data_IF_589544899541
#
_entry.id   IF_589544899541
#
_cell.length_a   1.000
_cell.length_b   1.000
_cell.length_c   1.000
_cell.angle_alpha   90.00
_cell.angle_beta   90.00
_cell.angle_gamma   90.00
#
_symmetry.space_group_name_H-M   'P 1'
#
loop_
_entity.id
_entity.type
_entity.pdbx_description
1 polymer ?
#
# COMPACT_ATOMS: atom_id res chain seq x y z
N UNK A 1 36.43 1.13 -15.10
CA UNK A 1 35.75 0.64 -15.99
C UNK A 1 33.95 1.59 -15.70
N UNK A 2 33.43 2.21 -16.68
CA UNK A 2 32.30 2.93 -15.90
C UNK A 2 31.12 2.21 -15.91
N UNK A 3 30.61 1.80 -14.63
CA UNK A 3 29.40 1.26 -14.43
C UNK A 3 27.90 1.44 -15.21
N UNK A 4 27.36 0.63 -15.96
CA UNK A 4 26.41 1.26 -17.43
C UNK A 4 25.35 0.94 -16.26
N UNK A 5 24.40 2.02 -16.17
CA UNK A 5 23.14 1.12 -16.02
C UNK A 5 22.04 1.25 -17.51
N UNK A 6 21.30 0.14 -17.92
CA UNK A 6 21.31 0.22 -19.38
C UNK A 6 19.81 -0.42 -18.68
N UNK A 7 18.61 0.65 -19.76
CA UNK A 7 17.63 0.11 -19.61
C UNK A 7 17.33 -0.31 -20.77
N UNK A 8 16.93 -1.70 -20.67
CA UNK A 8 16.69 -2.94 -21.82
C UNK A 8 15.35 -3.10 -22.64
N UNK A 9 14.65 -2.54 -22.01
CA UNK A 9 12.90 -3.06 -22.29
C UNK A 9 11.78 -3.42 -21.09
N UNK A 10 11.39 -4.35 -22.16
CA UNK A 10 9.95 -4.89 -20.87
C UNK A 10 10.49 -6.70 -20.22
N UNK A 11 10.01 -7.10 -19.69
CA UNK A 11 9.70 -8.41 -19.04
C UNK A 11 9.96 -9.58 -20.55
N UNK A 12 9.10 -9.20 -21.23
CA UNK A 12 8.87 -10.44 -22.38
C UNK A 12 10.83 -10.36 -22.78
N UNK A 13 11.34 -9.23 -23.17
CA UNK A 13 12.71 -8.75 -24.20
C UNK A 13 13.65 -9.87 -22.67
N UNK A 14 13.25 -9.87 -21.24
CA UNK A 14 14.39 -10.12 -20.27
C UNK A 14 14.09 -11.97 -20.60
N UNK A 15 12.98 -11.96 -20.73
CA UNK A 15 13.17 -13.94 -21.09
C UNK A 15 13.59 -14.33 -22.14
N UNK A 16 13.58 -13.24 -23.16
CA UNK A 16 14.73 -13.95 -24.48
C UNK A 16 15.69 -13.30 -24.39
N UNK A 17 16.13 -12.21 -23.70
CA UNK A 17 17.99 -12.64 -23.14
C UNK A 17 18.01 -13.30 -22.09
N UNK A 18 17.37 -14.03 -20.87
CA UNK A 18 17.50 -14.68 -20.07
C UNK A 18 18.53 -15.80 -20.47
N UNK A 19 18.08 -16.67 -21.50
CA UNK A 19 19.01 -17.80 -21.96
C UNK A 19 20.70 -17.35 -22.63
N UNK A 20 20.66 -16.22 -22.92
CA UNK A 20 21.97 -15.43 -23.28
C UNK A 20 22.68 -15.65 -22.21
N UNK A 21 21.93 -14.74 -21.34
CA UNK A 21 22.96 -14.32 -20.11
C UNK A 21 22.73 -15.65 -18.95
N UNK A 22 22.11 -16.69 -19.01
CA UNK A 22 22.99 -17.80 -18.29
C UNK A 22 24.29 -18.30 -19.29
N UNK A 23 24.20 -18.33 -20.66
CA UNK A 23 25.47 -19.22 -21.07
C UNK A 23 26.46 -18.40 -21.25
N UNK A 24 26.57 -16.70 -21.33
CA UNK A 24 27.42 -16.61 -22.02
C UNK A 24 27.92 -15.70 -20.46
N UNK A 25 26.99 -15.26 -19.37
CA UNK A 25 27.78 -14.77 -17.95
C UNK A 25 28.19 -15.84 -16.91
N UNK A 26 29.38 -15.48 -16.30
CA UNK A 26 29.79 -16.60 -15.37
C UNK A 26 28.70 -16.08 -14.14
N UNK A 27 29.38 -14.98 -13.73
CA UNK A 27 28.33 -14.34 -12.65
C UNK A 27 27.55 -13.29 -12.48
N UNK A 28 26.14 -13.34 -12.16
CA UNK A 28 25.33 -12.66 -12.00
C UNK A 28 24.51 -12.47 -10.85
N UNK A 29 23.54 -11.46 -10.93
CA UNK A 29 22.72 -11.27 -9.86
C UNK A 29 21.29 -10.52 -10.53
N UNK A 30 20.29 -11.72 -10.31
CA UNK A 30 18.99 -11.22 -10.88
C UNK A 30 18.00 -10.62 -9.63
N UNK A 31 17.67 -9.74 -9.36
CA UNK A 31 16.93 -8.41 -8.75
C UNK A 31 14.85 -8.64 -9.32
N UNK A 32 14.27 -9.42 -8.96
CA UNK A 32 12.89 -9.56 -9.43
C UNK A 32 12.00 -9.07 -8.12
N UNK A 33 10.95 -8.05 -8.47
CA UNK A 33 9.78 -7.50 -7.79
C UNK A 33 9.11 -6.65 -8.79
N UNK A 34 8.03 -7.64 -8.39
CA UNK A 34 6.57 -7.38 -9.45
C UNK A 34 7.05 -7.44 -10.87
N UNK A 35 6.47 -6.38 -11.26
CA UNK A 35 6.84 -5.76 -12.69
C UNK A 35 8.34 -5.47 -13.27
N UNK A 36 9.73 -5.73 -12.48
CA UNK A 36 10.59 -5.16 -12.82
C UNK A 36 11.43 -6.46 -12.61
N UNK A 37 12.13 -6.46 -13.31
CA UNK A 37 14.02 -7.30 -13.48
C UNK A 37 15.00 -6.09 -13.52
N UNK A 38 15.70 -6.45 -12.20
CA UNK A 38 17.53 -6.09 -12.70
C UNK A 38 18.87 -7.27 -12.68
N UNK A 39 19.43 -7.01 -13.74
CA UNK A 39 20.27 -8.09 -13.78
C UNK A 39 21.49 -6.91 -13.63
N UNK A 40 21.92 -7.48 -12.77
CA UNK A 40 23.59 -7.17 -12.37
C UNK A 40 24.52 -8.25 -12.25
N UNK A 41 25.50 -7.66 -13.57
CA UNK A 41 26.57 -8.10 -13.99
C UNK A 41 27.97 -8.37 -12.95
N UNK A 42 28.54 -9.25 -13.59
CA UNK A 42 29.87 -9.53 -12.86
C UNK A 42 30.83 -7.65 -12.56
N UNK A 43 30.63 -6.67 -13.85
CA UNK A 43 31.62 -5.94 -14.22
C UNK A 43 30.59 -4.64 -13.45
N UNK A 44 29.95 -4.80 -12.58
CA UNK A 44 28.57 -3.91 -11.91
C UNK A 44 27.81 -2.74 -12.58
N UNK A 45 27.49 -3.89 -14.58
CA UNK A 45 26.77 -3.20 -15.06
C UNK A 45 25.20 -3.46 -14.58
N UNK A 46 24.20 -2.47 -15.00
CA UNK A 46 22.83 -3.18 -14.41
C UNK A 46 21.83 -2.86 -15.46
N UNK A 47 21.55 -4.11 -16.12
CA UNK A 47 20.15 -3.95 -16.96
C UNK A 47 18.59 -4.17 -16.47
N UNK A 48 18.46 -3.36 -16.91
CA UNK A 48 16.69 -2.99 -16.19
C UNK A 48 15.76 -3.53 -17.40
N UNK A 49 15.10 -4.00 -16.96
CA UNK A 49 13.66 -4.42 -17.60
C UNK A 49 12.05 -4.17 -16.61
N UNK A 50 11.39 -3.64 -17.17
CA UNK A 50 10.68 -3.11 -16.21
C UNK A 50 9.19 -3.16 -18.00
N UNK A 51 7.45 -3.63 -16.75
CA UNK A 51 6.60 -3.26 -17.73
C UNK A 51 6.44 -4.65 -18.85
N UNK A 52 5.35 -4.78 -19.64
CA UNK A 52 5.22 -5.75 -20.32
C UNK A 52 5.15 -5.15 -21.94
N UNK A 53 4.82 -5.45 -22.76
CA UNK A 53 5.15 -5.55 -23.98
C UNK A 53 3.60 -4.56 -24.24
N UNK A 54 2.58 -4.80 -23.50
CA UNK A 54 1.04 -3.80 -23.97
C UNK A 54 1.51 -1.97 -23.78
N UNK A 55 0.72 -1.73 -24.27
CA UNK A 55 0.49 -0.04 -24.45
C UNK A 55 -0.06 -0.08 -22.64
N UNK A 56 1.08 1.16 -22.13
CA UNK A 56 0.04 1.62 -20.69
C UNK A 56 1.24 0.76 -19.57
N UNK A 57 2.70 0.35 -20.28
CA UNK A 57 3.47 -0.33 -19.03
C UNK A 57 4.36 0.57 -18.43
N UNK A 58 4.38 1.94 -18.43
CA UNK A 58 5.35 3.07 -17.75
C UNK A 58 3.75 3.73 -16.94
N UNK A 59 3.75 3.80 -15.61
CA UNK A 59 3.08 4.22 -14.82
C UNK A 59 3.46 5.81 -14.23
N UNK A 60 2.71 6.61 -14.41
CA UNK A 60 2.73 8.14 -14.62
C UNK A 60 2.83 8.59 -13.03
N UNK A 61 3.65 9.30 -12.45
CA UNK A 61 4.34 9.63 -11.67
C UNK A 61 4.99 8.63 -10.32
N UNK A 62 5.63 7.59 -11.16
CA UNK A 62 6.37 6.62 -10.65
C UNK A 62 7.77 6.84 -10.39
N UNK A 63 7.75 7.90 -10.74
CA UNK A 63 9.46 8.47 -10.98
C UNK A 63 9.90 9.10 -9.13
N UNK A 64 8.49 9.42 -8.57
CA UNK A 64 8.71 9.84 -6.91
C UNK A 64 9.17 8.70 -6.13
N UNK A 65 9.05 7.94 -6.44
CA UNK A 65 9.83 6.56 -5.89
C UNK A 65 10.38 6.63 -5.17
N UNK A 66 12.08 6.86 -6.04
CA UNK A 66 13.36 7.37 -5.61
C UNK A 66 13.20 8.57 -4.38
N UNK A 67 12.82 9.48 -4.78
CA UNK A 67 12.43 10.23 -4.32
C UNK A 67 12.11 10.23 -2.77
N UNK A 68 10.99 9.26 -2.22
CA UNK A 68 10.71 9.04 -1.30
C UNK A 68 11.52 8.33 -0.64
N UNK A 69 12.10 7.04 -1.36
CA UNK A 69 13.71 6.55 -0.69
C UNK A 69 14.14 7.47 -0.01
N UNK A 70 15.00 8.59 -1.11
CA UNK A 70 15.67 9.14 -0.21
C UNK A 70 15.43 10.27 0.65
N UNK A 71 14.48 10.68 1.31
CA UNK A 71 13.60 11.60 2.29
C UNK A 71 13.62 10.34 3.39
N UNK A 72 13.41 9.26 2.52
CA UNK A 72 13.53 7.74 4.17
C UNK A 72 14.75 7.96 4.52
N UNK A 73 15.73 7.69 3.64
CA UNK A 73 17.38 7.19 3.86
C UNK A 73 17.92 8.33 4.69
N UNK A 74 17.16 9.61 4.54
CA UNK A 74 17.77 10.94 5.30
C UNK A 74 16.87 10.81 6.78
N UNK A 75 16.13 10.46 6.84
CA UNK A 75 15.05 10.17 8.01
C UNK A 75 16.03 8.83 8.72
N UNK A 76 16.22 7.89 8.26
CA UNK A 76 16.76 7.20 9.07
C UNK A 76 17.94 7.20 9.50
N UNK A 77 19.39 8.21 8.77
CA UNK A 77 19.92 9.00 9.26
C UNK A 77 20.55 9.44 10.28
N UNK A 78 19.53 10.46 10.58
CA UNK A 78 18.65 11.33 11.42
C UNK A 78 17.93 10.82 12.79
N UNK A 79 17.28 10.18 12.79
CA UNK A 79 16.16 9.47 13.59
C UNK A 79 16.82 8.03 13.58
N UNK A 80 16.90 7.19 12.77
CA UNK A 80 16.83 5.73 12.76
C UNK A 80 15.52 5.63 12.37
N UNK A 81 15.69 3.77 12.27
CA UNK A 81 14.80 2.85 11.60
C UNK A 81 13.48 2.98 12.40
N UNK A 82 12.22 3.61 12.67
CA UNK A 82 11.63 3.76 13.29
C UNK A 82 10.74 2.67 13.88
N UNK A 83 10.15 2.08 15.30
CA UNK A 83 9.76 1.05 15.69
C UNK A 83 8.40 1.11 14.78
N UNK A 84 7.44 -0.17 14.57
CA UNK A 84 6.51 -0.43 13.58
C UNK A 84 5.59 -1.61 14.79
N UNK A 85 4.23 -1.50 14.09
CA UNK A 85 3.16 -2.65 13.97
C UNK A 85 2.95 -2.74 12.96
N UNK A 86 2.76 -4.27 12.47
CA UNK A 86 2.14 -4.65 11.17
C UNK A 86 0.33 -4.75 11.56
N UNK A 87 0.02 -4.07 10.91
CA UNK A 87 -1.87 -3.90 10.68
C UNK A 87 -2.28 -4.78 9.50
N UNK A 88 -3.08 -5.95 10.20
CA UNK A 88 -3.39 -6.94 9.20
C UNK A 88 -4.90 -6.31 8.58
N UNK A 89 -5.26 -5.87 9.41
CA UNK A 89 -6.84 -5.98 8.87
C UNK A 89 -7.13 -4.36 8.76
N UNK A 90 -7.29 -3.95 7.76
CA UNK A 90 -7.01 -2.66 7.02
C UNK A 90 -8.18 -2.44 6.09
N UNK A 91 -9.45 -2.95 6.70
CA UNK A 91 -10.65 -2.96 6.30
C UNK A 91 -12.00 -3.90 7.55
N UNK A 92 -12.88 -3.21 7.50
CA UNK A 92 -13.63 -3.78 8.90
C UNK A 92 -14.98 -3.03 8.22
N UNK A 93 -15.74 -4.05 8.92
CA UNK A 93 -17.77 -4.12 8.69
C UNK A 93 -17.75 -3.69 10.05
N UNK A 94 -19.22 -2.75 10.18
CA UNK A 94 -20.36 -3.51 11.08
C UNK A 94 -21.08 -4.08 10.89
N UNK A 95 -20.99 -5.28 10.52
CA UNK A 95 -22.29 -6.10 9.88
C UNK A 95 -23.78 -5.90 10.75
N UNK A 96 -23.78 -6.34 12.03
CA UNK A 96 -24.95 -5.53 12.90
C UNK A 96 -25.50 -4.70 12.40
N UNK A 97 -25.04 -3.06 11.81
CA UNK A 97 -25.46 -1.93 11.21
C UNK A 97 -26.21 -2.47 9.90
N UNK A 98 -25.24 -2.92 9.27
CA UNK A 98 -24.94 -3.41 7.88
C UNK A 98 -26.07 -4.13 7.57
N UNK A 99 -26.52 -5.13 8.61
CA UNK A 99 -27.81 -5.90 8.16
C UNK A 99 -29.03 -5.45 8.38
N UNK A 100 -28.93 -4.51 9.41
CA UNK A 100 -29.71 -3.45 9.82
C UNK A 100 -30.84 -2.83 8.40
N UNK A 101 -29.86 -2.31 7.47
CA UNK A 101 -30.05 -1.24 6.50
C UNK A 101 -30.39 -2.17 5.09
N UNK A 102 -29.87 -3.47 5.40
CA UNK A 102 -29.95 -4.75 3.95
C UNK A 102 -31.12 -4.48 3.59
N UNK A 103 -31.38 -4.55 2.33
CA UNK A 103 -32.71 -4.44 1.53
C UNK A 103 -33.59 -3.01 1.45
N UNK A 104 -32.92 -2.17 2.30
CA UNK A 104 -33.44 -0.97 2.89
C UNK A 104 -33.47 -0.44 1.79
N UNK A 105 -33.94 0.85 0.92
CA UNK A 105 -33.64 1.60 0.42
C UNK A 105 -32.74 3.22 1.32
N UNK A 106 -32.00 2.98 1.96
CA UNK A 106 -31.15 3.47 2.82
C UNK A 106 -29.87 4.38 1.67
N UNK A 107 -29.95 5.47 2.03
CA UNK A 107 -28.53 5.72 1.15
C UNK A 107 -27.80 6.20 1.82
N UNK A 108 -26.44 5.46 1.63
CA UNK A 108 -25.33 5.31 2.68
C UNK A 108 -23.96 6.27 1.95
N UNK A 109 -23.75 7.13 2.81
CA UNK A 109 -22.41 8.08 2.59
C UNK A 109 -21.57 7.37 2.43
N UNK A 110 -20.26 6.86 1.43
CA UNK A 110 -19.05 6.62 1.42
C UNK A 110 -18.24 7.97 1.11
N UNK A 111 -17.05 8.31 2.14
CA UNK A 111 -16.39 9.82 2.39
C UNK A 111 -14.24 9.26 2.26
N UNK A 112 -14.08 9.31 0.98
CA UNK A 112 -13.05 8.72 0.16
C UNK A 112 -11.95 9.91 0.56
N UNK A 113 -10.64 9.55 1.10
CA UNK A 113 -9.68 10.26 1.98
C UNK A 113 -8.89 10.43 0.57
N UNK A 114 -8.86 12.14 0.13
CA UNK A 114 -7.67 12.34 -0.78
C UNK A 114 -6.47 11.60 -0.86
N UNK A 115 -5.49 10.74 -1.57
CA UNK A 115 -4.15 10.34 -1.15
C UNK A 115 -4.00 10.15 0.10
N UNK A 116 -4.76 9.46 0.69
CA UNK A 116 -4.82 9.36 2.58
C UNK A 116 -3.46 8.98 2.76
N UNK A 117 -2.52 8.18 1.91
CA UNK A 117 -1.44 7.44 2.30
C UNK A 117 -0.27 8.19 2.45
N UNK A 118 -0.09 9.09 1.17
CA UNK A 118 0.52 10.30 1.39
C UNK A 118 0.79 11.77 1.71
N UNK A 119 -0.75 12.14 2.47
CA UNK A 119 -0.84 13.09 3.35
C UNK A 119 -0.37 12.27 4.66
N UNK A 120 -0.40 11.33 4.91
CA UNK A 120 0.27 10.42 6.26
C UNK A 120 1.17 10.62 6.64
N UNK A 121 2.06 9.84 4.81
CA UNK A 121 3.37 9.86 5.30
C UNK A 121 3.84 11.10 5.70
N UNK A 122 3.38 12.49 4.90
CA UNK A 122 3.60 13.93 5.24
C UNK A 122 3.61 14.30 7.02
N UNK A 123 2.32 13.69 7.62
CA UNK A 123 1.83 14.36 8.55
C UNK A 123 3.12 13.18 9.53
N UNK A 124 3.70 12.43 9.00
CA UNK A 124 4.59 11.06 9.88
C UNK A 124 5.81 11.97 10.04
N UNK A 125 6.29 12.93 9.36
CA UNK A 125 7.25 13.73 9.14
C UNK A 125 8.28 12.81 7.91
N UNK A 126 7.88 11.84 7.77
CA UNK A 126 8.54 11.14 6.18
C UNK A 126 8.52 11.51 4.96
N UNK A 127 8.34 12.36 4.44
CA UNK A 127 8.01 13.14 3.19
C UNK A 127 8.27 14.35 4.10
N UNK A 128 9.06 15.74 3.35
CA UNK A 128 9.02 16.77 3.55
C UNK A 128 8.03 17.04 2.91
N UNK A 129 7.23 18.80 3.11
CA UNK A 129 6.48 19.50 2.59
C UNK A 129 6.47 19.93 0.80
N UNK A 130 8.17 19.91 0.93
CA UNK A 130 8.27 20.08 -0.52
C UNK A 130 7.67 18.97 -1.56
N UNK A 131 8.34 17.62 -1.25
CA UNK A 131 8.12 16.63 -1.74
C UNK A 131 6.78 16.33 -1.40
N UNK A 132 5.53 16.49 -0.54
CA UNK A 132 4.55 16.43 -0.62
C UNK A 132 3.64 17.01 -1.67
N UNK A 133 3.98 18.39 -1.55
CA UNK A 133 3.25 18.99 -2.87
C UNK A 133 3.47 18.75 -3.98
N UNK A 134 5.42 18.81 -4.46
CA UNK A 134 5.41 18.16 -5.54
C UNK A 134 4.30 16.44 -6.71
N UNK A 135 4.57 15.88 -4.97
CA UNK A 135 3.39 14.40 -5.70
C UNK A 135 2.08 14.96 -5.50
N UNK A 136 1.60 16.03 -4.81
CA UNK A 136 0.08 16.50 -5.76
C UNK A 136 -0.14 17.10 -6.25
N UNK A 137 0.53 17.86 -6.84
CA UNK A 137 0.79 18.56 -8.35
C UNK A 137 1.37 17.90 -9.53
N UNK A 138 2.44 16.79 -9.24
CA UNK A 138 2.92 16.52 -10.60
C UNK A 138 2.62 15.02 -10.46
N UNK A 139 1.80 14.13 -9.51
CA UNK A 139 1.58 12.78 -9.78
C UNK A 139 0.41 12.50 -9.66
N UNK A 140 0.03 11.56 -10.63
CA UNK A 140 -1.42 10.91 -10.67
C UNK A 140 -1.75 9.98 -9.02
N UNK A 141 -2.68 9.80 -8.65
CA UNK A 141 -3.05 9.04 -7.66
C UNK A 141 -2.18 7.77 -7.44
N UNK A 142 -2.31 6.80 -8.80
CA UNK A 142 -1.33 5.42 -9.03
C UNK A 142 0.04 5.39 -8.78
N UNK A 143 0.80 6.82 -9.23
CA UNK A 143 2.00 6.94 -8.63
C UNK A 143 2.28 7.42 -7.25
N UNK A 144 1.68 8.11 -6.98
CA UNK A 144 1.58 8.08 -4.85
C UNK A 144 1.31 6.70 -4.40
N UNK A 145 0.42 6.21 -4.37
CA UNK A 145 0.18 4.59 -4.27
C UNK A 145 1.53 3.65 -4.21
N UNK A 146 1.79 3.77 -5.58
CA UNK A 146 3.32 2.83 -5.84
C UNK A 146 4.41 3.24 -5.04
N UNK A 147 4.64 4.58 -4.76
CA UNK A 147 5.50 5.33 -4.03
C UNK A 147 5.83 4.68 -2.52
N UNK A 148 4.61 4.58 -1.98
CA UNK A 148 4.34 3.83 -0.48
C UNK A 148 4.09 2.65 -0.71
N UNK A 149 3.79 1.99 -1.49
CA UNK A 149 3.79 0.52 -1.43
C UNK A 149 5.54 0.07 -2.24
N UNK A 150 5.73 0.59 -2.23
CA UNK A 150 7.22 0.59 -2.78
C UNK A 150 8.05 0.13 -1.43
N UNK A 151 7.60 0.73 -0.54
CA UNK A 151 8.09 0.49 0.62
C UNK A 151 8.25 -0.39 1.68
N UNK A 152 7.46 -1.26 1.58
CA UNK A 152 6.69 -2.79 1.77
C UNK A 152 7.53 -3.81 0.52
N UNK A 153 7.99 -3.26 -0.41
CA UNK A 153 8.47 -4.36 -0.99
C UNK A 153 9.81 -5.41 -0.65
N UNK A 154 9.60 -6.84 -0.88
CA UNK A 154 10.80 -7.19 -0.39
C UNK A 154 10.84 -8.22 -1.92
N UNK A 155 12.13 -7.79 -2.52
CA UNK A 155 12.40 -7.99 -3.70
C UNK A 155 13.15 -9.63 -3.52
N UNK A 156 13.10 -10.63 -4.61
CA UNK A 156 13.73 -12.21 -4.93
C UNK A 156 14.85 -11.37 -5.19
N UNK A 157 16.13 -12.12 -4.73
CA UNK A 157 17.24 -11.91 -5.11
C UNK A 157 17.74 -13.38 -5.41
N UNK A 158 18.22 -13.48 -6.79
CA UNK A 158 18.83 -15.10 -7.78
C UNK A 158 20.35 -14.80 -7.82
N UNK A 159 21.34 -15.46 -7.07
CA UNK A 159 22.94 -15.10 -7.10
C UNK A 159 23.08 -16.14 -8.07
N UNK A 160 23.85 -16.40 -9.25
CA UNK A 160 24.50 -16.92 -10.25
C UNK A 160 25.71 -17.17 -10.20
N UNK A 161 26.67 -18.01 -10.17
CA UNK A 161 27.64 -18.29 -9.90
C UNK A 161 28.24 -19.13 -11.23
N UNK A 162 28.94 -18.88 -12.01
CA UNK A 162 29.28 -19.83 -13.15
C UNK A 162 28.30 -20.33 -14.05
N UNK A 163 27.18 -19.64 -14.49
CA UNK A 163 25.90 -19.95 -15.01
C UNK A 163 24.85 -20.76 -14.25
N UNK A 164 25.23 -21.54 -12.78
CA UNK A 164 24.31 -22.06 -11.42
C UNK A 164 23.85 -21.07 -10.92
N UNK A 165 22.70 -21.46 -10.30
CA UNK A 165 22.30 -20.91 -9.02
C UNK A 165 22.39 -21.29 -7.68
N UNK A 166 23.10 -20.47 -7.04
CA UNK A 166 23.98 -20.39 -6.02
C UNK A 166 23.02 -19.86 -4.90
N UNK A 167 22.03 -18.97 -4.66
CA UNK A 167 21.56 -18.37 -3.44
C UNK A 167 19.55 -17.92 -4.27
N UNK A 168 19.11 -18.11 -3.44
CA UNK A 168 17.24 -17.79 -3.91
C UNK A 168 17.06 -17.29 -2.47
N UNK A 169 17.04 -16.14 -2.80
CA UNK A 169 16.76 -15.49 -1.34
C UNK A 169 15.85 -13.88 -1.54
N UNK A 170 14.94 -13.59 -0.69
CA UNK A 170 14.04 -12.58 0.02
C UNK A 170 15.48 -11.53 0.59
N UNK A 171 15.11 -9.70 -0.08
CA UNK A 171 15.62 -9.07 0.08
C UNK A 171 15.23 -8.75 1.23
N UNK A 172 15.82 -9.24 2.78
CA UNK A 172 15.09 -8.81 3.61
C UNK A 172 15.69 -7.52 4.49
N UNK A 173 17.04 -7.19 4.16
CA UNK A 173 17.84 -5.93 4.48
C UNK A 173 16.97 -5.25 4.17
N UNK A 174 16.81 -4.99 3.04
CA UNK A 174 16.14 -3.67 1.79
C UNK A 174 14.90 -3.56 2.72
N UNK A 175 14.05 -4.99 2.81
CA UNK A 175 12.64 -4.65 3.59
C UNK A 175 12.67 -4.61 4.84
N UNK A 176 13.64 -4.84 5.61
CA UNK A 176 12.99 -4.27 7.27
C UNK A 176 13.64 -2.78 7.20
N UNK A 177 14.71 -2.34 6.01
CA UNK A 177 14.98 -0.79 6.44
C UNK A 177 13.59 0.10 6.20
N UNK A 178 12.75 -0.33 5.16
CA UNK A 178 11.69 0.54 4.59
C UNK A 178 10.67 0.09 4.99
N UNK A 179 10.72 -1.09 5.63
CA UNK A 179 8.35 -1.57 5.52
C UNK A 179 8.55 -0.99 7.12
N UNK A 180 9.32 -0.35 8.45
CA UNK A 180 8.32 0.33 9.23
C UNK A 180 7.48 1.54 8.85
N UNK A 181 7.95 2.32 7.56
CA UNK A 181 7.54 3.49 7.46
C UNK A 181 6.31 3.37 6.63
N UNK A 182 5.96 2.12 6.12
CA UNK A 182 4.93 1.96 5.46
C UNK A 182 3.70 1.28 6.31
N UNK A 183 4.52 0.61 7.73
CA UNK A 183 3.18 -0.03 8.38
C UNK A 183 3.15 1.68 9.26
N UNK A 184 4.00 2.07 9.27
CA UNK A 184 3.61 3.42 10.57
C UNK A 184 2.04 4.05 9.88
N UNK A 185 2.30 3.95 8.26
CA UNK A 185 1.58 4.67 7.57
C UNK A 185 -0.07 4.48 7.45
N UNK A 186 -0.07 3.03 7.32
CA UNK A 186 -1.51 2.06 8.06
C UNK A 186 -1.81 1.59 9.03
N UNK A 187 -0.94 1.90 10.03
CA UNK A 187 -1.51 1.65 11.15
C UNK A 187 -2.15 3.13 11.30
N UNK A 188 -1.27 4.18 11.69
CA UNK A 188 -2.43 5.65 11.52
C UNK A 188 -3.07 5.96 10.57
N UNK A 189 -3.22 5.03 9.73
CA UNK A 189 -4.52 4.93 8.55
C UNK A 189 -5.91 4.74 9.65
N UNK A 190 -5.40 3.03 9.91
CA UNK A 190 -6.59 2.61 10.83
C UNK A 190 -6.60 3.13 11.94
N UNK A 191 -5.61 3.74 12.56
CA UNK A 191 -6.51 4.32 13.67
C UNK A 191 -7.17 5.64 13.83
N UNK A 192 -7.25 6.13 12.52
CA UNK A 192 -8.23 7.39 12.24
C UNK A 192 -9.34 6.60 11.76
N UNK A 193 -9.76 5.52 11.26
CA UNK A 193 -10.78 4.98 11.01
C UNK A 193 -11.48 4.07 12.28
N UNK A 194 -10.59 3.38 12.92
CA UNK A 194 -11.40 2.67 14.10
C UNK A 194 -11.70 4.15 15.41
N UNK A 195 -10.84 5.62 15.03
CA UNK A 195 -11.59 6.56 15.64
C UNK A 195 -13.22 7.16 15.04
N UNK A 196 -13.25 7.13 13.73
CA UNK A 196 -13.98 7.26 13.02
C UNK A 196 -15.77 6.49 13.56
N UNK A 197 -14.96 5.00 14.04
CA UNK A 197 -16.20 4.41 14.20
C UNK A 197 -16.45 4.30 15.84
N UNK A 198 -15.61 4.84 16.52
CA UNK A 198 -16.07 5.17 18.16
C UNK A 198 -16.74 6.21 17.99
N UNK A 199 -16.63 7.27 17.32
CA UNK A 199 -17.38 8.70 17.52
C UNK A 199 -18.73 8.34 16.43
N UNK A 200 -18.98 7.59 15.62
CA UNK A 200 -20.35 7.42 14.33
C UNK A 200 -21.16 5.94 15.34
N UNK A 201 -20.25 5.22 15.81
CA UNK A 201 -21.01 3.60 16.68
C UNK A 201 -21.81 3.05 15.57
N UNK A 202 -23.10 3.53 15.95
CA UNK A 202 -24.53 2.90 15.10
C UNK A 202 -25.01 3.57 13.56
N UNK A 203 -24.33 4.87 13.44
CA UNK A 203 -23.99 5.22 12.24
C UNK A 203 -23.21 5.17 11.46
N UNK A 204 -22.38 3.83 11.61
CA UNK A 204 -20.76 3.51 10.93
C UNK A 204 -21.29 1.99 10.53
N UNK A 205 -20.88 2.11 9.01
CA UNK A 205 -21.59 0.64 8.44
C UNK A 205 -19.89 0.17 7.93
N UNK A 206 -18.82 0.74 7.70
CA UNK A 206 -17.76 0.22 7.03
C UNK A 206 -16.72 1.07 7.17
N UNK A 207 -15.23 0.79 6.62
CA UNK A 207 -14.18 1.18 6.06
C UNK A 207 -13.48 0.61 4.93
N UNK A 208 -12.99 0.86 3.97
CA UNK A 208 -12.39 0.19 3.19
C UNK A 208 -11.05 0.79 2.82
N UNK A 209 -10.09 0.75 3.50
CA UNK A 209 -8.64 1.36 3.24
C UNK A 209 -8.64 2.73 3.69
N UNK A 210 -8.99 3.36 2.46
CA UNK A 210 -8.84 5.42 2.50
C UNK A 210 -10.27 6.04 2.72
N UNK A 211 -11.41 4.89 2.91
CA UNK A 211 -12.63 5.61 3.00
C UNK A 211 -13.77 4.76 3.82
N UNK A 212 -14.39 5.57 4.42
CA UNK A 212 -14.99 5.63 5.56
C UNK A 212 -17.02 5.61 4.53
N UNK A 213 -17.81 4.77 5.27
CA UNK A 213 -19.03 4.41 4.97
C UNK A 213 -20.07 4.74 6.65
N UNK A 214 -20.65 5.47 6.53
CA UNK A 214 -21.59 6.16 7.23
C UNK A 214 -23.26 6.43 6.78
N UNK A 215 -23.73 6.65 7.55
CA UNK A 215 -25.29 6.98 7.61
C UNK A 215 -25.17 8.42 7.17
N UNK A 216 -26.13 8.83 6.04
CA UNK A 216 -26.03 10.18 5.35
C UNK A 216 -26.24 10.83 5.92
N UNK A 217 -27.19 10.92 7.15
CA UNK A 217 -27.81 11.63 8.11
C UNK A 217 -26.43 12.23 9.17
N UNK A 218 -25.45 11.57 9.47
CA UNK A 218 -24.23 11.93 10.22
C UNK A 218 -23.28 12.26 9.45
N UNK A 219 -23.43 12.53 8.16
CA UNK A 219 -22.02 12.94 6.89
C UNK A 219 -21.48 14.25 7.64
N UNK A 220 -21.99 15.36 8.17
CA UNK A 220 -21.73 16.02 8.83
C UNK A 220 -20.44 16.13 9.92
N UNK A 221 -20.80 15.15 10.94
CA UNK A 221 -19.64 14.69 12.06
C UNK A 221 -18.94 14.02 11.20
N UNK A 222 -18.37 12.84 10.45
CA UNK A 222 -17.93 12.49 9.78
C UNK A 222 -16.66 13.07 8.78
N UNK A 223 -17.08 14.28 8.12
CA UNK A 223 -16.77 15.39 7.57
C UNK A 223 -15.69 16.41 8.80
N UNK A 224 -16.25 16.64 9.70
CA UNK A 224 -15.93 17.25 10.35
C UNK A 224 -14.74 16.80 10.80
N UNK A 225 -14.87 15.61 11.44
CA UNK A 225 -13.86 14.82 11.97
C UNK A 225 -12.54 14.25 11.28
N UNK A 226 -12.92 14.66 9.62
CA UNK A 226 -11.79 14.33 8.72
C UNK A 226 -10.78 15.26 8.76
N UNK A 227 -11.64 16.59 8.53
CA UNK A 227 -11.20 18.13 8.32
C UNK A 227 -10.42 18.49 9.57
N UNK A 228 -10.23 18.26 10.85
CA UNK A 228 -9.73 18.44 12.22
C UNK A 228 -8.57 17.42 12.04
N UNK A 229 -8.76 15.58 11.67
CA UNK A 229 -7.70 15.09 11.59
C UNK A 229 -6.91 15.74 10.09
N UNK A 230 -7.01 16.62 9.30
CA UNK A 230 -6.55 17.32 8.57
C UNK A 230 -6.52 16.33 7.08
N UNK A 231 -7.19 15.89 7.13
CA UNK A 231 -7.80 15.66 5.65
C UNK A 231 -8.68 16.38 4.52
N UNK A 232 -8.37 16.17 3.51
CA UNK A 232 -9.29 16.54 2.69
C UNK A 232 -9.99 15.15 2.04
N UNK A 233 -11.55 15.32 1.55
CA UNK A 233 -12.22 14.35 1.31
C UNK A 233 -13.14 14.30 -0.18
N UNK A 234 -13.79 13.30 -0.81
CA UNK A 234 -14.81 12.61 -1.91
C UNK A 234 -15.61 12.33 -1.37
N UNK A 235 -17.14 12.85 -1.47
CA UNK A 235 -17.90 11.90 -1.28
C UNK A 235 -19.13 10.94 -2.27
N UNK A 236 -19.30 9.99 -1.95
CA UNK A 236 -19.87 9.07 -3.09
C UNK A 236 -21.08 8.10 -2.24
N UNK A 237 -22.09 8.15 -3.15
CA UNK A 237 -23.55 7.39 -2.66
C UNK A 237 -23.28 5.64 -2.74
N UNK A 238 -23.56 4.97 -2.09
CA UNK A 238 -23.82 3.31 -2.23
C UNK A 238 -25.22 3.11 -1.69
N UNK A 239 -25.32 1.91 -2.16
CA UNK A 239 -26.63 1.09 -1.49
C UNK A 239 -26.18 -0.31 -1.39
N UNK A 240 -26.49 -0.72 -0.30
CA UNK A 240 -26.20 -2.45 -0.04
C UNK A 240 -27.19 -3.55 -0.91
N UNK A 241 -26.81 -4.29 -1.41
CA UNK A 241 -28.04 -5.21 -2.01
C UNK A 241 -28.33 -6.27 -1.76
N UNK A 242 -27.17 -7.10 -1.00
CA UNK A 242 -27.10 -8.51 -0.69
C UNK A 242 -25.72 -9.01 0.16
N UNK A 243 -26.35 -9.46 1.16
CA UNK A 243 -25.27 -10.27 2.00
C UNK A 243 -25.69 -11.71 2.34
N UNK A 244 -24.26 -12.82 1.39
CA UNK A 244 -24.76 -13.90 1.45
C UNK A 244 -23.47 -14.83 1.85
N UNK A 245 -23.25 -15.98 1.85
CA UNK A 245 -21.79 -17.10 2.25
C UNK A 245 -20.44 -15.75 2.50
N UNK A 246 -20.71 -15.00 3.74
CA UNK A 246 -19.96 -14.05 3.87
C UNK A 246 -19.25 -13.05 3.19
N UNK A 247 -20.51 -12.99 1.93
CA UNK A 247 -19.97 -11.54 0.80
C UNK A 247 -21.09 -10.64 0.74
N UNK A 248 -20.75 -9.34 1.19
CA UNK A 248 -21.58 -7.89 0.89
C UNK A 248 -21.47 -7.66 -0.51
N UNK A 249 -22.92 -6.99 -0.93
CA UNK A 249 -22.57 -6.67 -2.16
C UNK A 249 -23.28 -5.17 -2.14
N UNK A 250 -22.85 -4.47 -2.73
CA UNK A 250 -23.13 -2.67 -2.97
C UNK A 250 -23.37 -2.64 -4.59
N UNK A 251 -24.10 -1.42 -4.53
CA UNK A 251 -24.05 -0.94 -5.81
C UNK A 251 -23.81 0.39 -5.58
N UNK A 252 -22.72 0.75 -6.21
CA UNK A 252 -21.80 1.85 -6.18
C UNK A 252 -22.52 3.23 -7.08
N UNK A 253 -22.58 4.16 -6.43
CA UNK A 253 -23.22 5.67 -7.81
C UNK A 253 -22.01 6.35 -8.38
N UNK A 254 -20.77 6.05 -8.11
CA UNK A 254 -19.91 6.45 -8.68
C UNK A 254 -19.09 6.10 -9.89
N UNK A 255 -19.28 5.36 -9.48
CA UNK A 255 -18.66 4.18 -10.55
C UNK A 255 -20.06 2.68 -11.35
N UNK A 256 -21.13 3.39 -11.11
CA UNK A 256 -22.36 2.89 -11.61
C UNK A 256 -21.94 1.03 -11.70
N UNK A 257 -21.38 0.64 -10.67
CA UNK A 257 -21.46 -0.80 -10.86
C UNK A 257 -21.63 -1.86 -9.36
N UNK A 258 -22.21 -3.00 -9.61
CA UNK A 258 -22.01 -3.77 -8.14
C UNK A 258 -20.57 -4.13 -7.92
N UNK A 259 -20.44 -3.59 -6.63
CA UNK A 259 -19.02 -4.39 -5.86
C UNK A 259 -19.56 -5.14 -4.60
N UNK A 260 -18.02 -5.81 -4.65
CA UNK A 260 -18.60 -7.38 -3.50
C UNK A 260 -17.22 -7.25 -3.08
N UNK A 261 -17.45 -7.61 -1.35
CA UNK A 261 -15.95 -8.15 -0.68
C UNK A 261 -16.54 -9.07 0.07
N UNK A 262 -16.35 -9.99 0.47
CA UNK A 262 -15.76 -11.07 1.33
C UNK A 262 -15.82 -10.18 3.05
N UNK A 263 -16.63 -10.63 3.86
CA UNK A 263 -16.62 -9.72 5.40
C UNK A 263 -15.85 -10.95 6.45
N UNK A 264 -15.51 -12.08 6.13
CA UNK A 264 -15.62 -12.83 7.07
C UNK A 264 -14.66 -12.55 8.10
N UNK A 265 -13.69 -12.70 8.67
CA UNK A 265 -12.95 -12.24 10.04
C UNK A 265 -13.08 -10.81 10.49
N UNK A 266 -13.47 -9.46 9.16
CA UNK A 266 -13.27 -8.50 9.33
C UNK A 266 -14.35 -7.63 9.87
N UNK A 267 -15.32 -7.89 10.69
CA UNK A 267 -16.90 -7.94 11.25
C UNK A 267 -15.91 -7.24 13.06
N UNK A 268 -16.15 -6.13 12.92
CA UNK A 268 -15.75 -5.19 14.07
C UNK A 268 -16.25 -5.18 15.25
N UNK A 269 -17.44 -6.16 15.21
CA UNK A 269 -18.60 -6.59 16.28
C UNK A 269 -18.10 -7.77 16.79
N UNK A 270 -17.06 -8.25 16.27
CA UNK A 270 -16.49 -9.72 16.69
C UNK A 270 -15.50 -9.72 17.60
N UNK A 271 -15.18 -10.17 18.69
CA UNK A 271 -15.14 -10.09 20.20
C UNK A 271 -13.38 -10.30 19.51
N UNK A 272 -13.09 -11.39 18.77
CA UNK A 272 -11.78 -11.41 18.29
C UNK A 272 -11.28 -10.69 17.50
N UNK A 273 -11.93 -9.26 17.22
CA UNK A 273 -11.58 -8.55 16.15
C UNK A 273 -11.42 -7.28 17.36
N UNK A 274 -12.33 -6.68 17.92
CA UNK A 274 -11.70 -6.50 19.55
C UNK A 274 -10.30 -6.64 20.28
N UNK A 275 -10.44 -7.74 20.51
CA UNK A 275 -8.95 -8.29 21.27
C UNK A 275 -7.72 -8.03 20.14
N UNK A 276 -7.81 -8.14 18.85
CA UNK A 276 -6.62 -7.70 17.55
C UNK A 276 -7.00 -6.53 17.75
N UNK A 277 -7.43 -5.20 17.82
CA UNK A 277 -7.74 -3.87 17.98
C UNK A 277 -6.78 -3.76 19.45
N UNK A 278 -7.10 -3.80 20.47
CA UNK A 278 -5.84 -4.64 21.62
C UNK A 278 -4.42 -4.78 21.31
N UNK A 279 -4.71 -5.89 20.66
CA UNK A 279 -3.39 -7.24 20.54
C UNK A 279 -2.35 -6.11 19.70
N UNK A 280 -2.66 -5.39 18.51
CA UNK A 280 -1.95 -5.20 17.63
C UNK A 280 -0.68 -3.71 18.26
N UNK A 281 -0.96 -3.93 20.08
CA UNK A 281 -0.09 -3.17 20.68
C UNK A 281 1.61 -4.30 21.01
N UNK A 282 1.99 -5.39 20.79
CA UNK A 282 2.98 -5.67 21.21
C UNK A 282 4.51 -5.37 20.13
N UNK A 283 5.35 -5.02 20.57
CA UNK A 283 6.60 -4.72 19.40
C UNK A 283 7.35 -5.88 19.69
N UNK A 284 8.34 -6.23 18.61
CA UNK A 284 8.56 -7.08 18.18
C UNK A 284 10.29 -6.85 18.67
N UNK A 285 10.79 -7.81 18.97
CA UNK A 285 12.16 -7.60 19.76
C UNK A 285 13.47 -7.31 18.73
N UNK A 286 14.49 -6.84 19.71
CA UNK A 286 15.75 -6.29 19.08
C UNK A 286 16.24 -6.80 17.38
N UNK A 287 16.55 -6.72 16.76
CA UNK A 287 17.34 -7.05 15.62
C UNK A 287 18.42 -7.27 15.86
N UNK A 288 19.26 -8.64 16.44
CA UNK A 288 20.55 -8.69 17.08
C UNK A 288 21.82 -8.36 15.57
N UNK A 289 22.55 -7.70 15.78
CA UNK A 289 23.36 -7.09 15.20
C UNK A 289 24.59 -8.41 14.70
N UNK A 290 25.07 -9.08 14.23
CA UNK A 290 26.13 -10.06 13.62
C UNK A 290 26.43 -9.06 12.29
#
# INVERSE_FOLDING_TARGET
MRKRNLFQGTIERYKEQLPTILSKSKDFTIITSGMSRKVILEDGSVLRYFGTNKENSIVDGAFIVTMVQREIDEYIEKNGIPTYKVVSDVQNFNMKQIKSVLNKKVPIMGIDINACYWNVAHKLGYISDKLYKRGLESCKKQGLLIAIGCLAKRPLVRVYKNGELVENRFDDITYYRYCPFYWNILEYTYDIMIKSYQLLKDDWYMFLTDCVFVDVEKIGVAQKFLIDCGFKYKNHLIEYKKFENNKLEWYDYKDKKIKQMYVGSRDINDTQSFEKIKGALRSIPPLTAT
#
